data_IF_559252608577
#
_entry.id   IF_559252608577
#
_cell.length_a   1.000
_cell.length_b   1.000
_cell.length_c   1.000
_cell.angle_alpha   90.00
_cell.angle_beta   90.00
_cell.angle_gamma   90.00
#
_symmetry.space_group_name_H-M   'P 1'
#
loop_
_entity.id
_entity.type
_entity.pdbx_description
1 polymer ?
#
# COMPACT_ATOMS: atom_id res chain seq x y z
N UNK A 1 17.16 17.34 13.03
CA UNK A 1 17.01 16.63 11.47
C UNK A 1 17.73 15.82 10.75
N UNK A 2 17.63 14.78 10.18
CA UNK A 2 18.24 13.73 9.77
C UNK A 2 18.58 14.09 8.59
N UNK A 3 19.88 14.34 7.80
CA UNK A 3 19.95 14.50 6.16
C UNK A 3 20.30 12.79 5.54
N UNK A 4 19.60 12.93 4.84
CA UNK A 4 19.55 11.84 3.60
C UNK A 4 20.32 12.07 2.54
N UNK A 5 20.70 11.10 2.26
CA UNK A 5 21.72 11.27 0.74
C UNK A 5 21.47 10.37 -0.16
N UNK A 6 20.80 10.89 -0.86
CA UNK A 6 20.14 9.67 -2.24
C UNK A 6 21.06 9.77 -3.47
N UNK A 7 21.89 8.33 -3.80
CA UNK A 7 22.90 8.21 -4.99
C UNK A 7 22.08 7.82 -5.85
N UNK A 8 21.70 8.78 -7.05
CA UNK A 8 21.06 7.74 -8.88
C UNK A 8 21.74 7.12 -9.59
N UNK A 9 21.61 6.12 -9.41
CA UNK A 9 21.98 5.19 -10.70
C UNK A 9 21.10 5.32 -11.82
N UNK A 10 21.59 5.80 -13.21
CA UNK A 10 21.02 5.88 -14.10
C UNK A 10 21.55 4.96 -14.89
N UNK A 11 22.19 3.64 -15.08
CA UNK A 11 22.21 2.85 -15.27
C UNK A 11 21.40 1.76 -14.92
N UNK A 12 20.78 1.71 -13.53
CA UNK A 12 19.84 1.05 -13.41
C UNK A 12 19.57 0.28 -14.53
N UNK A 13 19.06 -1.24 -14.03
CA UNK A 13 18.12 -2.00 -15.48
C UNK A 13 16.96 -2.33 -14.88
N UNK A 14 17.04 -2.39 -13.82
CA UNK A 14 15.28 -1.91 -13.05
C UNK A 14 14.98 -0.72 -12.64
N UNK A 15 14.20 -0.05 -13.04
CA UNK A 15 13.96 1.66 -12.64
C UNK A 15 13.04 1.24 -10.65
N UNK A 16 13.61 2.66 -10.14
CA UNK A 16 12.08 3.17 -9.04
C UNK A 16 13.04 2.23 -8.19
N UNK A 17 13.60 1.08 -7.79
CA UNK A 17 13.99 0.54 -6.81
C UNK A 17 14.93 1.15 -6.15
N UNK A 18 14.86 0.96 -4.82
CA UNK A 18 15.46 1.89 -3.74
C UNK A 18 16.36 1.07 -2.92
N UNK A 19 17.67 1.00 -2.63
CA UNK A 19 18.70 0.24 -1.40
C UNK A 19 18.78 1.29 -0.87
N UNK A 20 18.46 1.11 0.80
CA UNK A 20 18.51 1.80 1.95
C UNK A 20 19.55 1.04 2.93
N UNK A 21 20.66 2.04 3.24
CA UNK A 21 22.14 1.39 3.62
C UNK A 21 22.03 2.62 4.84
N UNK A 22 22.83 2.04 6.12
CA UNK A 22 22.86 2.79 6.98
C UNK A 22 23.89 4.15 7.08
N UNK A 23 25.03 3.57 5.87
CA UNK A 23 26.37 4.56 6.03
C UNK A 23 26.99 3.74 4.06
N UNK A 24 27.29 4.78 3.75
CA UNK A 24 27.89 4.81 2.76
C UNK A 24 28.92 3.98 2.24
N UNK A 25 29.64 3.03 3.35
CA UNK A 25 30.78 2.15 3.67
C UNK A 25 30.10 1.07 3.16
N UNK A 26 28.55 1.00 3.78
CA UNK A 26 27.83 -0.79 3.50
C UNK A 26 27.69 -1.27 2.34
N UNK A 27 27.87 0.02 1.35
CA UNK A 27 27.88 -0.74 0.21
C UNK A 27 28.42 -1.59 -0.65
N UNK A 28 29.73 -1.46 -0.03
CA UNK A 28 30.96 -2.78 -0.25
C UNK A 28 30.66 -4.38 0.15
N UNK A 29 29.47 -3.97 0.99
CA UNK A 29 28.40 -5.75 1.50
C UNK A 29 27.97 -5.82 0.23
N UNK A 30 27.10 -5.10 -0.64
CA UNK A 30 26.63 -5.49 -1.97
C UNK A 30 27.11 -5.54 -2.98
N UNK A 31 26.57 -6.79 -3.53
CA UNK A 31 27.24 -6.93 -4.76
C UNK A 31 27.09 -6.53 -5.61
N UNK A 32 27.97 -5.82 -7.01
CA UNK A 32 27.85 -5.58 -8.16
C UNK A 32 26.32 -5.54 -9.14
N UNK A 33 26.30 -7.21 -9.09
CA UNK A 33 25.33 -7.56 -9.53
C UNK A 33 23.51 -7.29 -9.09
N UNK A 34 23.85 -6.95 -8.03
CA UNK A 34 22.55 -6.16 -7.26
C UNK A 34 22.43 -4.81 -7.43
N UNK A 35 23.40 -3.84 -7.45
CA UNK A 35 23.53 -2.74 -7.58
C UNK A 35 23.09 -2.37 -9.15
N UNK A 36 23.65 -3.00 -9.89
CA UNK A 36 22.89 -2.99 -11.55
C UNK A 36 21.11 -2.66 -11.51
N UNK A 37 21.00 -3.41 -10.43
CA UNK A 37 19.38 -3.60 -10.45
C UNK A 37 18.47 -2.25 -9.47
N UNK A 38 19.35 -1.43 -8.75
CA UNK A 38 18.75 -0.28 -7.98
C UNK A 38 19.38 1.02 -8.64
N UNK A 39 18.30 1.89 -8.62
CA UNK A 39 17.94 2.98 -9.24
C UNK A 39 18.48 4.05 -8.27
N UNK A 40 17.98 3.99 -7.19
CA UNK A 40 17.94 4.82 -5.76
C UNK A 40 19.21 4.39 -5.04
N UNK A 41 19.61 4.89 -4.49
CA UNK A 41 20.82 4.49 -2.98
C UNK A 41 20.31 4.93 -2.16
N UNK A 42 19.76 5.16 -1.07
CA UNK A 42 19.72 6.07 -0.08
C UNK A 42 20.31 5.90 1.45
N UNK A 43 21.28 6.77 2.12
CA UNK A 43 21.65 6.51 3.35
C UNK A 43 21.71 7.51 4.28
N UNK A 44 21.87 7.85 5.81
CA UNK A 44 22.24 8.70 6.65
C UNK A 44 23.66 9.36 6.36
N UNK A 45 23.31 10.95 6.64
CA UNK A 45 24.68 11.68 6.50
C UNK A 45 25.00 12.14 4.71
N UNK A 46 26.33 12.89 5.13
CA UNK A 46 26.65 13.41 3.59
C UNK A 46 28.10 12.52 3.53
N UNK A 47 28.05 12.52 2.15
CA UNK A 47 29.06 12.02 1.59
C UNK A 47 29.81 12.75 0.40
N UNK A 48 30.93 13.35 1.01
CA UNK A 48 32.04 14.15 -0.13
C UNK A 48 32.38 13.06 -1.12
N UNK A 49 31.52 12.77 -2.33
CA UNK A 49 31.64 11.37 -3.34
C UNK A 49 31.26 12.46 -4.27
N UNK A 50 31.99 12.17 -5.30
CA UNK A 50 32.06 12.97 -6.40
C UNK A 50 30.97 11.93 -7.63
N UNK A 51 30.40 12.18 -7.16
CA UNK A 51 29.45 11.07 -7.93
C UNK A 51 28.06 11.28 -8.73
N UNK A 52 27.43 11.20 -9.90
CA UNK A 52 26.95 12.27 -10.51
C UNK A 52 25.53 12.76 -10.45
N UNK A 53 24.96 12.53 -9.42
CA UNK A 53 23.29 13.39 -8.69
C UNK A 53 23.86 13.05 -6.96
N UNK A 54 23.37 14.05 -6.21
CA UNK A 54 22.97 13.92 -5.03
C UNK A 54 22.39 14.65 -4.70
N UNK A 55 21.11 14.12 -4.68
CA UNK A 55 20.04 14.92 -3.86
C UNK A 55 19.93 14.66 -2.16
N UNK A 56 20.18 15.74 -1.38
CA UNK A 56 19.76 15.79 0.04
C UNK A 56 18.21 16.29 0.31
N UNK A 57 17.63 15.84 0.87
CA UNK A 57 16.31 16.03 1.54
C UNK A 57 16.50 15.44 3.24
N UNK A 58 15.27 16.50 3.46
CA UNK A 58 15.25 16.37 5.29
C UNK A 58 14.09 15.25 5.02
N UNK A 59 14.07 14.14 5.87
CA UNK A 59 12.78 13.44 6.62
C UNK A 59 12.76 14.02 7.86
N UNK A 60 11.90 14.61 8.25
CA UNK A 60 11.17 14.62 9.51
C UNK A 60 10.78 14.22 10.10
N UNK A 61 10.03 12.93 9.92
CA UNK A 61 9.49 11.64 10.70
C UNK A 61 10.02 10.80 10.48
N UNK A 62 9.97 9.73 11.28
CA UNK A 62 10.04 8.47 10.80
C UNK A 62 9.09 7.28 10.32
N UNK A 63 8.63 7.83 8.93
CA UNK A 63 7.29 7.03 8.84
C UNK A 63 7.31 7.39 7.18
N UNK A 64 7.18 5.85 6.84
CA UNK A 64 7.16 5.52 5.50
C UNK A 64 6.16 6.11 5.05
N UNK A 65 5.18 6.47 4.73
CA UNK A 65 4.25 7.31 4.51
C UNK A 65 5.04 8.45 3.69
N UNK A 66 5.61 9.62 4.83
CA UNK A 66 6.48 10.60 4.38
C UNK A 66 7.38 10.17 3.77
N UNK A 67 8.25 9.32 3.74
CA UNK A 67 9.40 8.94 3.10
C UNK A 67 8.90 8.77 2.06
N UNK A 68 8.09 8.08 0.97
CA UNK A 68 7.50 7.67 -0.12
C UNK A 68 6.71 9.05 -0.63
N UNK A 69 6.18 9.62 0.05
CA UNK A 69 5.81 10.91 -0.37
C UNK A 69 6.75 11.50 -0.73
N UNK A 70 7.41 11.79 -0.11
CA UNK A 70 8.69 12.94 -0.16
C UNK A 70 9.69 12.31 -1.09
N UNK A 71 9.83 10.95 -1.27
CA UNK A 71 10.82 10.96 -2.71
C UNK A 71 10.11 10.56 -3.85
N UNK A 72 8.85 10.38 -3.66
CA UNK A 72 7.92 10.66 -5.27
C UNK A 72 8.37 12.17 -5.51
N UNK A 73 8.19 13.22 -4.44
CA UNK A 73 7.84 14.82 -4.52
C UNK A 73 8.81 15.15 -5.43
N UNK A 74 9.95 14.41 -4.59
CA UNK A 74 11.33 15.26 -5.05
C UNK A 74 12.03 14.44 -6.29
N UNK A 75 11.62 13.26 -6.97
CA UNK A 75 12.31 12.67 -7.95
C UNK A 75 10.95 12.94 -8.94
N UNK A 76 9.64 13.63 -9.16
CA UNK A 76 8.92 13.50 -9.70
C UNK A 76 8.32 12.46 -10.11
N UNK A 77 8.01 11.31 -9.12
CA UNK A 77 8.08 9.83 -9.68
C UNK A 77 6.37 9.53 -9.47
N UNK A 78 5.95 8.79 -10.35
CA UNK A 78 4.16 8.49 -10.12
C UNK A 78 4.06 7.36 -9.18
N UNK A 79 5.34 6.59 -9.25
CA UNK A 79 4.91 5.38 -7.50
C UNK A 79 6.59 5.05 -7.66
N UNK A 80 7.23 4.28 -6.34
CA UNK A 80 8.20 3.87 -6.15
C UNK A 80 8.17 2.33 -6.87
N UNK A 81 9.33 1.72 -6.88
CA UNK A 81 9.83 0.34 -6.99
C UNK A 81 9.92 -0.03 -5.63
N UNK A 82 10.60 -1.27 -5.44
CA UNK A 82 10.52 -2.28 -3.96
C UNK A 82 11.78 -1.31 -3.25
N UNK A 83 11.55 -1.23 -1.81
CA UNK A 83 12.24 -0.94 -1.44
C UNK A 83 13.52 -2.05 -0.22
N UNK A 84 14.79 -2.16 -0.73
CA UNK A 84 15.56 -3.11 0.02
C UNK A 84 16.34 -2.63 1.04
N UNK A 85 16.76 -3.30 2.19
CA UNK A 85 18.00 -3.22 2.98
C UNK A 85 18.53 -4.21 2.93
N UNK A 86 20.09 -3.96 3.30
CA UNK A 86 21.35 -5.06 4.15
C UNK A 86 20.87 -6.32 5.08
N UNK A 87 19.74 -5.61 5.86
CA UNK A 87 19.52 -6.71 6.78
C UNK A 87 18.05 -7.28 6.85
N UNK A 88 18.42 -8.61 6.76
CA UNK A 88 17.52 -9.74 7.30
C UNK A 88 16.17 -9.86 8.23
N UNK A 89 16.75 -8.38 9.03
CA UNK A 89 15.74 -8.39 10.11
C UNK A 89 14.66 -6.98 9.73
N UNK A 90 14.14 -6.49 10.24
CA UNK A 90 12.97 -5.13 10.11
C UNK A 90 14.08 -4.30 10.60
N UNK A 91 14.42 -3.20 9.11
CA UNK A 91 15.19 -2.39 9.21
C UNK A 91 15.31 -1.35 10.36
N UNK A 92 16.07 -1.30 10.97
CA UNK A 92 16.87 -0.83 12.15
C UNK A 92 16.19 0.76 11.99
N UNK A 93 15.17 1.42 11.19
CA UNK A 93 14.58 2.51 11.08
C UNK A 93 13.26 1.96 11.14
N UNK A 94 12.51 2.71 12.49
CA UNK A 94 11.26 2.76 13.05
C UNK A 94 11.00 3.22 11.32
N UNK A 95 11.51 4.01 10.70
CA UNK A 95 10.71 4.67 9.36
C UNK A 95 9.72 3.38 8.73
N UNK A 96 10.27 1.89 8.35
CA UNK A 96 10.00 0.81 7.58
C UNK A 96 9.06 -0.04 8.74
N UNK A 97 8.62 0.17 9.93
CA UNK A 97 7.78 -0.63 10.30
C UNK A 97 6.49 -1.18 9.93
N UNK A 98 5.75 0.36 8.92
CA UNK A 98 4.77 -0.15 8.46
C UNK A 98 4.11 -0.68 7.10
N UNK A 99 5.63 -0.22 6.21
CA UNK A 99 5.27 -0.94 4.86
C UNK A 99 6.49 -2.16 3.99
N UNK A 100 6.55 -2.92 3.83
CA UNK A 100 6.95 -4.06 3.07
C UNK A 100 8.52 -3.28 2.49
N UNK A 101 9.52 -4.01 3.62
CA UNK A 101 10.65 -3.69 3.07
C UNK A 101 11.43 -5.06 2.56
N UNK A 102 12.28 -5.34 1.70
CA UNK A 102 13.11 -6.47 1.43
C UNK A 102 14.42 -6.15 2.07
N UNK A 103 14.87 -8.01 2.28
CA UNK A 103 16.08 -7.98 1.95
C UNK A 103 16.85 -7.87 0.68
N UNK A 104 18.05 -7.60 0.78
CA UNK A 104 18.78 -7.07 -0.49
C UNK A 104 18.55 -8.32 -1.03
N UNK A 105 19.08 -9.29 -0.86
CA UNK A 105 19.29 -10.77 -1.25
C UNK A 105 17.43 -11.35 -2.13
N UNK A 106 16.68 -10.38 -2.08
CA UNK A 106 15.74 -11.06 -2.51
C UNK A 106 15.04 -10.28 -4.11
N UNK A 107 16.22 -9.45 -4.14
CA UNK A 107 15.68 -8.80 -5.37
C UNK A 107 16.02 -9.31 -6.62
N UNK A 108 16.96 -10.15 -6.64
CA UNK A 108 16.35 -10.82 -7.78
C UNK A 108 15.11 -11.80 -7.80
N UNK A 109 14.62 -12.36 -6.96
CA UNK A 109 13.40 -13.01 -6.73
C UNK A 109 12.33 -11.99 -7.77
N UNK A 110 12.39 -10.93 -7.02
CA UNK A 110 11.50 -10.16 -7.69
C UNK A 110 11.62 -9.80 -9.00
N UNK A 111 12.79 -9.29 -9.62
CA UNK A 111 13.23 -8.92 -10.73
C UNK A 111 12.92 -9.34 -11.54
N UNK A 112 12.80 -11.07 -11.58
CA UNK A 112 12.57 -12.44 -12.58
C UNK A 112 11.05 -11.99 -13.07
N UNK A 113 9.94 -11.34 -12.33
CA UNK A 113 8.82 -11.42 -12.82
C UNK A 113 8.05 -10.03 -13.06
N UNK A 114 8.67 -9.17 -12.89
CA UNK A 114 8.03 -7.64 -12.83
C UNK A 114 8.62 -6.50 -14.39
N UNK A 115 8.94 -7.47 -15.26
CA UNK A 115 9.25 -6.72 -16.34
C UNK A 115 8.66 -6.47 -17.37
N UNK A 116 6.88 -7.20 -17.21
CA UNK A 116 5.65 -6.92 -17.86
C UNK A 116 5.12 -5.74 -17.52
N UNK A 117 5.15 -4.81 -18.29
CA UNK A 117 4.17 -3.48 -18.57
C UNK A 117 2.99 -3.52 -17.78
N UNK A 118 3.12 -2.97 -16.29
CA UNK A 118 1.82 -2.39 -15.56
C UNK A 118 1.77 -0.87 -15.18
N UNK A 119 0.91 -0.60 -15.47
CA UNK A 119 0.33 0.96 -14.94
C UNK A 119 -0.01 0.99 -13.08
N UNK A 120 0.78 1.25 -12.28
CA UNK A 120 0.66 0.93 -11.30
C UNK A 120 -1.11 1.57 -10.66
N UNK A 121 -1.80 0.84 -9.96
CA UNK A 121 -2.71 1.14 -9.71
C UNK A 121 -2.76 2.21 -8.33
N UNK A 122 -3.45 2.66 -8.33
CA UNK A 122 -4.33 3.17 -7.13
C UNK A 122 -4.77 2.00 -6.06
N UNK A 123 -4.96 2.07 -5.20
CA UNK A 123 -4.89 1.10 -4.21
C UNK A 123 -6.39 1.52 -3.05
N UNK A 124 -8.11 1.21 -3.04
CA UNK A 124 -8.54 1.85 -2.41
C UNK A 124 -9.36 0.87 -1.35
N UNK A 125 -9.16 0.83 -0.03
CA UNK A 125 -9.35 -0.29 0.90
C UNK A 125 -10.90 0.52 1.40
N UNK A 126 -12.02 -0.53 1.66
CA UNK A 126 -12.80 -0.19 2.40
C UNK A 126 -13.34 -0.45 3.51
N UNK A 127 -13.74 -0.09 4.40
CA UNK A 127 -14.69 -0.95 5.70
C UNK A 127 -15.78 -1.27 5.18
N UNK A 128 -16.43 -2.54 5.54
CA UNK A 128 -17.68 -2.82 5.75
C UNK A 128 -19.17 -2.64 6.04
N UNK A 129 -19.08 -2.85 7.64
CA UNK A 129 -19.62 -2.25 8.79
C UNK A 129 -19.84 -0.63 8.72
N UNK A 130 -21.07 -0.23 8.78
CA UNK A 130 -21.22 1.50 9.00
C UNK A 130 -20.52 2.09 7.99
N UNK A 131 -19.82 1.41 6.74
CA UNK A 131 -19.64 2.15 5.65
C UNK A 131 -20.24 1.59 4.55
N UNK A 132 -20.22 0.58 3.85
CA UNK A 132 -20.58 0.08 2.67
C UNK A 132 -21.66 -0.20 3.07
N UNK A 133 -22.01 -0.58 4.36
CA UNK A 133 -23.24 -1.50 4.90
C UNK A 133 -24.08 -0.82 6.18
N UNK A 134 -25.70 -0.82 6.54
CA UNK A 134 -25.77 -0.60 7.72
C UNK A 134 -25.45 -1.67 8.82
N UNK A 135 -25.75 -0.79 10.10
CA UNK A 135 -25.92 -1.84 11.22
C UNK A 135 -26.98 -2.53 11.64
N UNK A 136 -27.35 -2.30 10.86
CA UNK A 136 -28.98 -3.35 11.28
C UNK A 136 -28.77 -4.65 11.08
N UNK A 137 -29.40 -5.13 12.03
CA UNK A 137 -29.65 -6.84 11.99
C UNK A 137 -29.80 -7.24 10.92
N UNK A 138 -31.12 -6.87 10.02
CA UNK A 138 -30.78 -7.28 8.30
C UNK A 138 -30.20 -5.87 8.03
N UNK A 139 -29.07 -6.63 7.87
CA UNK A 139 -27.78 -5.67 6.66
C UNK A 139 -28.36 -5.02 5.59
N UNK A 140 -28.30 -3.76 5.29
CA UNK A 140 -28.36 -3.08 3.71
C UNK A 140 -27.32 -2.31 3.45
N UNK A 141 -27.40 -2.25 1.65
CA UNK A 141 -26.58 -1.05 1.54
C UNK A 141 -26.80 0.03 1.99
N UNK A 142 -25.56 0.73 2.35
CA UNK A 142 -25.55 2.05 2.62
C UNK A 142 -25.96 3.43 2.02
N UNK A 143 -26.23 3.04 0.75
CA UNK A 143 -26.38 3.89 -0.52
C UNK A 143 -26.40 2.89 -1.62
N UNK A 144 -27.32 2.91 -2.98
CA UNK A 144 -27.45 2.18 -4.49
C UNK A 144 -26.20 2.44 -5.19
N UNK A 145 -26.13 3.87 -4.88
CA UNK A 145 -24.98 4.65 -5.90
C UNK A 145 -23.99 4.14 -5.53
N UNK A 146 -23.20 3.14 -4.41
CA UNK A 146 -22.36 2.05 -3.96
C UNK A 146 -21.58 1.55 -5.54
N UNK A 147 -22.63 0.43 -5.99
CA UNK A 147 -22.25 -0.30 -6.91
C UNK A 147 -21.65 -0.17 -8.42
N UNK A 148 -22.17 1.56 -8.74
CA UNK A 148 -21.83 2.34 -9.80
C UNK A 148 -20.19 2.79 -9.73
N UNK A 149 -20.23 3.59 -8.35
CA UNK A 149 -19.10 3.74 -7.91
C UNK A 149 -17.75 3.12 -7.66
N UNK A 150 -18.27 1.49 -7.29
CA UNK A 150 -17.18 0.60 -7.76
C UNK A 150 -16.56 -0.04 -9.18
N UNK A 151 -17.61 0.13 -10.01
CA UNK A 151 -17.52 0.16 -11.30
C UNK A 151 -16.67 1.48 -12.01
N UNK A 152 -16.86 2.99 -11.43
CA UNK A 152 -15.97 3.63 -12.10
C UNK A 152 -14.47 3.56 -11.08
N UNK A 153 -14.41 2.91 -9.88
CA UNK A 153 -12.96 2.66 -9.63
C UNK A 153 -12.50 1.90 -10.02
N UNK A 154 -12.79 0.58 -10.54
CA UNK A 154 -12.21 -0.51 -11.48
C UNK A 154 -12.16 0.12 -12.74
N UNK A 155 -12.50 0.75 -13.61
CA UNK A 155 -12.49 1.68 -14.80
C UNK A 155 -11.16 2.60 -14.33
N UNK A 156 -11.10 3.19 -13.23
CA UNK A 156 -9.69 4.03 -13.03
C UNK A 156 -8.23 3.51 -13.01
N UNK A 157 -8.52 2.41 -13.18
CA UNK A 157 -7.09 0.94 -12.66
C UNK A 157 -7.18 0.84 -11.04
N UNK A 158 -7.98 1.12 -10.29
CA UNK A 158 -8.05 1.03 -8.89
C UNK A 158 -8.23 -0.93 -8.64
N UNK A 159 -7.18 -0.80 -7.62
CA UNK A 159 -7.57 -2.23 -7.02
C UNK A 159 -8.19 -2.09 -5.83
N UNK A 160 -9.43 -2.29 -5.62
CA UNK A 160 -10.96 -2.38 -4.38
C UNK A 160 -10.08 -3.63 -3.89
N UNK A 161 -10.34 -3.09 -2.50
CA UNK A 161 -9.94 -4.04 -1.04
C UNK A 161 -10.95 -3.76 0.03
N UNK A 162 -11.94 -4.50 0.62
CA UNK A 162 -12.63 -5.06 1.52
C UNK A 162 -12.02 -5.27 2.91
N UNK A 163 -12.21 -4.70 3.59
CA UNK A 163 -11.30 -4.94 5.10
C UNK A 163 -12.48 -4.89 6.28
N UNK A 164 -13.02 -5.67 6.79
CA UNK A 164 -14.04 -5.88 7.74
C UNK A 164 -12.73 -6.59 8.97
N UNK A 165 -13.59 -6.42 10.33
CA UNK A 165 -13.47 -6.68 11.66
C UNK A 165 -14.24 -7.80 11.98
N UNK A 166 -15.40 -7.73 11.83
CA UNK A 166 -16.58 -8.97 11.68
C UNK A 166 -15.46 -10.33 10.90
N UNK A 167 -15.89 -11.59 11.86
CA UNK A 167 -16.16 -12.77 11.57
C UNK A 167 -16.19 -13.28 10.01
N UNK A 168 -15.30 -13.93 9.10
CA UNK A 168 -15.62 -14.41 7.71
C UNK A 168 -17.41 -14.89 7.29
N UNK A 169 -17.68 -15.71 8.83
CA UNK A 169 -19.36 -15.41 7.95
C UNK A 169 -19.99 -14.82 7.84
N UNK A 170 -20.17 -13.62 8.47
CA UNK A 170 -20.23 -12.48 8.91
C UNK A 170 -20.30 -11.67 7.95
N UNK A 171 -19.03 -11.52 6.63
CA UNK A 171 -18.60 -10.72 5.59
C UNK A 171 -18.80 -11.30 4.41
N UNK A 172 -19.07 -12.51 4.61
CA UNK A 172 -19.68 -13.63 3.36
C UNK A 172 -21.39 -13.45 3.34
N UNK A 173 -22.08 -13.41 4.50
CA UNK A 173 -23.45 -13.59 4.46
C UNK A 173 -23.97 -12.10 4.42
N UNK A 174 -23.31 -11.27 4.50
CA UNK A 174 -23.12 -9.40 4.29
C UNK A 174 -23.24 -8.71 2.60
N UNK A 175 -21.91 -9.50 2.23
CA UNK A 175 -21.79 -9.38 0.57
C UNK A 175 -22.72 -10.15 -0.03
N UNK A 176 -22.75 -11.24 -0.08
CA UNK A 176 -24.10 -12.08 -0.25
C UNK A 176 -25.60 -11.77 -0.82
N UNK A 177 -26.30 -10.97 0.52
CA UNK A 177 -27.45 -10.11 1.34
C UNK A 177 -27.29 -8.86 0.23
N UNK A 178 -26.56 -8.26 0.45
CA UNK A 178 -26.16 -6.96 -0.38
C UNK A 178 -25.27 -6.85 -1.83
N UNK A 179 -25.54 -7.88 -2.18
CA UNK A 179 -24.82 -8.55 -3.62
C UNK A 179 -23.30 -7.96 -3.99
N UNK A 180 -22.82 -7.43 -3.39
CA UNK A 180 -21.35 -6.95 -3.19
C UNK A 180 -20.03 -7.86 -3.66
N UNK A 181 -20.75 -9.43 -3.78
CA UNK A 181 -19.35 -9.89 -4.55
C UNK A 181 -19.30 -9.98 -5.90
N UNK A 182 -17.78 -9.88 -6.10
CA UNK A 182 -17.34 -9.69 -7.07
C UNK A 182 -16.75 -8.36 -7.49
N UNK A 183 -16.75 -7.19 -6.59
CA UNK A 183 -16.81 -6.31 -6.94
C UNK A 183 -15.20 -5.94 -6.20
N UNK A 184 -14.83 -6.74 -5.09
CA UNK A 184 -13.26 -6.73 -4.62
C UNK A 184 -12.18 -7.63 -5.27
N UNK A 185 -11.20 -6.97 -4.95
CA UNK A 185 -10.29 -7.79 -5.64
C UNK A 185 -9.28 -8.23 -4.31
N UNK A 186 -9.80 -7.75 -3.36
CA UNK A 186 -9.21 -8.36 -1.97
C UNK A 186 -10.31 -8.33 -1.15
N UNK A 187 -10.32 -9.25 -0.18
CA UNK A 187 -11.78 -9.31 1.10
C UNK A 187 -10.73 -9.78 2.23
N UNK A 188 -10.72 -9.27 3.06
CA UNK A 188 -10.00 -9.29 4.07
C UNK A 188 -11.24 -9.51 5.55
N UNK A 189 -11.21 -10.38 5.87
CA UNK A 189 -12.14 -10.59 7.55
C UNK A 189 -11.34 -10.70 8.71
N UNK A 190 -11.90 -10.17 9.13
CA UNK A 190 -11.31 -10.44 11.19
C UNK A 190 -10.26 -9.03 11.33
N UNK A 191 -10.09 -9.19 12.66
CA UNK A 191 -8.89 -7.98 12.95
C UNK A 191 -8.13 -9.33 14.45
N UNK A 192 -7.07 -9.35 14.66
CA UNK A 192 -7.14 -9.44 15.58
C UNK A 192 -5.56 -9.19 16.48
N UNK A 193 -5.90 -8.79 17.60
CA UNK A 193 -5.00 -8.11 19.08
C UNK A 193 -3.59 -8.91 18.07
N UNK A 194 -2.57 -7.55 18.91
CA UNK A 194 -1.32 -7.70 19.14
C UNK A 194 -0.92 -9.26 19.43
N UNK A 195 0.01 -9.97 18.88
CA UNK A 195 0.56 -11.02 19.51
C UNK A 195 -0.27 -12.40 18.69
N UNK A 196 -1.53 -12.44 18.78
CA UNK A 196 -2.21 -13.67 17.64
C UNK A 196 -1.79 -13.77 16.32
N UNK A 197 -0.98 -14.32 16.29
CA UNK A 197 0.03 -14.87 14.37
C UNK A 197 -0.27 -16.44 14.82
N UNK A 198 -1.86 -16.85 13.60
CA UNK A 198 -2.09 -18.37 13.18
C UNK A 198 -1.03 -18.59 11.92
N UNK A 199 -0.84 -19.66 11.68
CA UNK A 199 0.56 -19.65 10.38
C UNK A 199 -0.87 -20.53 9.17
N UNK A 200 -2.07 -20.86 9.76
CA UNK A 200 -2.77 -21.43 8.97
C UNK A 200 -3.45 -20.66 8.30
N UNK A 201 -3.24 -20.39 6.85
CA UNK A 201 -3.80 -19.23 5.70
C UNK A 201 -4.52 -19.97 5.21
N UNK A 202 -6.06 -20.40 5.68
CA UNK A 202 -7.07 -20.85 4.04
C UNK A 202 -7.39 -19.60 3.23
N UNK A 203 -6.71 -20.19 2.11
CA UNK A 203 -7.02 -19.57 0.76
C UNK A 203 -7.88 -19.95 0.46
N UNK A 204 -9.53 -19.01 0.40
CA UNK A 204 -10.78 -19.30 -0.36
C UNK A 204 -10.64 -18.36 -1.88
N UNK A 205 -10.88 -18.89 -2.35
CA UNK A 205 -11.04 -18.21 -3.85
C UNK A 205 -12.34 -18.44 -4.34
N UNK A 206 -12.89 -18.16 -3.65
CA UNK A 206 -14.23 -17.68 -4.45
C UNK A 206 -14.46 -16.14 -4.96
N UNK A 207 -15.56 -16.64 -6.39
CA UNK A 207 -15.95 -15.46 -7.41
C UNK A 207 -14.72 -14.75 -7.62
N UNK A 208 -13.65 -15.27 -8.11
CA UNK A 208 -11.89 -15.45 -8.13
C UNK A 208 -11.33 -13.72 -7.27
N UNK A 209 -11.97 -13.90 -6.09
CA UNK A 209 -11.78 -13.10 -5.22
C UNK A 209 -11.09 -13.69 -3.86
N UNK A 210 -9.55 -13.16 -3.44
CA UNK A 210 -8.64 -13.66 -2.65
C UNK A 210 -8.86 -13.49 -1.16
N UNK A 211 -9.66 -14.64 -0.11
CA UNK A 211 -10.27 -14.46 1.01
C UNK A 211 -9.80 -15.00 2.42
N UNK A 212 -9.05 -14.05 2.77
CA UNK A 212 -8.28 -14.28 4.02
C UNK A 212 -9.13 -14.52 5.20
N UNK A 213 -9.16 -15.33 6.21
CA UNK A 213 -9.58 -15.52 7.58
C UNK A 213 -8.61 -15.07 8.63
N UNK A 214 -7.46 -14.79 8.12
CA UNK A 214 -6.51 -14.97 8.85
C UNK A 214 -6.02 -14.04 9.71
N UNK A 215 -5.87 -13.74 10.86
CA UNK A 215 -5.35 -12.62 11.68
C UNK A 215 -3.96 -11.91 11.37
N UNK A 216 -3.99 -11.07 11.00
CA UNK A 216 -2.25 -10.73 11.01
C UNK A 216 -1.23 -10.04 11.42
N UNK A 217 -0.53 -10.42 12.15
CA UNK A 217 0.26 -10.03 13.38
C UNK A 217 1.14 -8.51 12.91
N UNK A 218 0.80 -7.73 13.88
CA UNK A 218 1.11 -6.28 13.92
C UNK A 218 2.32 -6.03 14.87
N UNK A 219 3.46 -6.13 14.54
CA UNK A 219 4.25 -5.55 16.10
C UNK A 219 3.59 -4.07 16.49
N UNK A 220 2.62 -4.14 17.55
CA UNK A 220 1.85 -3.82 17.66
C UNK A 220 1.87 -3.24 19.35
N UNK A 221 1.73 -2.03 19.87
CA UNK A 221 1.53 -2.64 21.71
C UNK A 221 0.49 -2.23 21.80
N UNK A 222 -0.34 -1.44 20.73
CA UNK A 222 -2.05 -1.52 21.05
C UNK A 222 -3.23 -2.72 21.40
N UNK A 223 -3.42 -2.70 22.15
CA UNK A 223 -4.94 -3.97 22.41
C UNK A 223 -5.95 -3.73 21.34
N UNK A 224 -6.30 -2.67 20.71
CA UNK A 224 -6.69 -2.37 19.25
C UNK A 224 -5.63 -2.31 18.51
N UNK A 225 -5.93 -3.23 17.23
CA UNK A 225 -5.29 -3.22 15.94
C UNK A 225 -5.50 -2.29 15.04
N UNK A 226 -5.08 -1.21 14.32
CA UNK A 226 -5.88 -0.11 13.63
C UNK A 226 -5.64 -0.99 11.86
N UNK A 227 -6.41 -0.48 11.28
CA UNK A 227 -6.49 -1.02 10.03
C UNK A 227 -5.02 -0.88 9.08
N UNK A 228 -4.02 -1.43 9.31
CA UNK A 228 -2.62 -1.27 8.67
C UNK A 228 -1.83 -1.27 7.39
N UNK A 229 -1.91 -0.18 6.87
CA UNK A 229 -1.69 -0.02 5.59
C UNK A 229 -0.54 -1.54 4.74
N UNK A 230 0.45 -1.93 5.94
CA UNK A 230 1.26 -3.27 6.06
C UNK A 230 0.25 -4.60 5.47
N UNK A 231 -0.79 -4.59 6.14
CA UNK A 231 -1.07 -5.81 6.01
C UNK A 231 -1.59 -5.69 4.46
N UNK A 232 -2.32 -4.57 3.55
CA UNK A 232 -2.64 -4.75 2.88
C UNK A 232 -1.66 -5.13 1.72
N UNK A 233 -0.87 -4.16 1.85
CA UNK A 233 0.78 -4.19 1.28
C UNK A 233 1.10 -5.72 1.11
N UNK A 234 0.94 -6.44 2.23
CA UNK A 234 1.01 -8.11 2.07
C UNK A 234 0.55 -8.59 1.13
N UNK A 235 -1.04 -8.44 1.13
CA UNK A 235 -1.87 -9.22 0.35
C UNK A 235 -1.83 -8.91 -1.18
N UNK A 236 -1.80 -7.84 -1.21
CA UNK A 236 -1.05 -6.94 -2.81
C UNK A 236 0.03 -7.27 -3.27
N UNK A 237 0.76 -7.53 -2.58
CA UNK A 237 2.40 -8.71 -3.25
C UNK A 237 1.57 -10.00 -3.55
N UNK A 238 0.44 -10.96 -2.29
CA UNK A 238 0.38 -12.05 -3.25
C UNK A 238 -0.48 -12.52 -3.94
N UNK A 239 -1.23 -11.51 -4.12
CA UNK A 239 -1.96 -11.23 -5.13
C UNK A 239 -1.38 -10.08 -6.69
N UNK A 240 0.24 -10.16 -6.65
CA UNK A 240 0.85 -10.03 -7.71
C UNK A 240 0.65 -8.69 -8.28
N UNK A 241 0.24 -7.49 -7.29
CA UNK A 241 0.11 -5.72 -7.53
C UNK A 241 1.32 -5.72 -6.30
N UNK A 242 2.63 -5.50 -7.11
CA UNK A 242 4.23 -5.13 -6.60
C UNK A 242 4.31 -3.64 -6.41
N UNK A 243 3.19 -2.48 -7.47
CA UNK A 243 3.76 -1.22 -7.33
C UNK A 243 2.61 -0.78 -7.41
N UNK A 244 2.41 0.44 -6.72
CA UNK A 244 0.74 1.32 -6.64
C UNK A 244 1.33 2.76 -6.58
N UNK A 245 0.09 3.42 -6.74
CA UNK A 245 0.73 5.22 -6.71
C UNK A 245 0.12 5.48 -5.28
N UNK A 246 -1.28 4.83 -4.79
CA UNK A 246 -1.78 5.62 -3.67
C UNK A 246 -2.24 4.55 -2.88
N UNK A 247 -2.72 4.59 -1.54
CA UNK A 247 -3.14 3.83 -0.57
C UNK A 247 -4.52 4.39 -0.18
N UNK A 248 -5.35 4.81 -0.19
CA UNK A 248 -6.53 5.11 0.30
C UNK A 248 -7.25 4.18 1.29
N UNK A 249 -7.88 4.98 2.58
CA UNK A 249 -8.86 3.97 3.11
C UNK A 249 -10.13 4.74 3.77
N UNK A 250 -11.53 4.02 3.26
CA UNK A 250 -12.36 4.58 3.05
C UNK A 250 -12.98 4.44 4.70
N UNK A 251 -13.37 4.69 5.74
CA UNK A 251 -13.90 4.12 6.97
C UNK A 251 -14.69 4.80 7.98
N UNK A 252 -15.80 4.50 8.36
CA UNK A 252 -16.16 5.20 9.91
C UNK A 252 -15.30 5.50 11.48
N UNK A 253 -14.20 4.73 11.30
CA UNK A 253 -13.63 4.97 12.31
C UNK A 253 -12.13 5.65 12.33
N UNK A 254 -12.00 6.98 12.65
CA UNK A 254 -10.87 7.65 12.69
C UNK A 254 -9.64 6.97 12.59
N UNK A 255 -9.62 6.09 13.96
CA UNK A 255 -8.20 5.83 14.52
C UNK A 255 -7.91 4.46 13.31
N UNK A 256 -8.75 3.54 12.22
CA UNK A 256 -8.12 3.10 11.54
C UNK A 256 -6.93 4.46 10.81
N UNK A 257 -7.02 5.52 10.97
CA UNK A 257 -6.13 6.34 9.69
C UNK A 257 -4.86 6.37 10.10
N UNK A 258 -3.57 5.11 9.98
CA UNK A 258 -2.65 5.17 10.50
C UNK A 258 -2.17 4.64 9.18
N UNK A 259 -1.14 5.73 8.71
CA UNK A 259 -0.08 5.97 7.69
C UNK A 259 -0.89 5.86 6.01
N UNK A 260 -2.11 5.65 5.45
CA UNK A 260 -2.43 5.89 4.17
C UNK A 260 -2.04 7.00 3.78
N UNK A 261 -1.89 6.38 2.28
CA UNK A 261 -1.86 8.23 1.75
C UNK A 261 -3.14 9.08 1.87
N UNK A 262 -4.33 8.35 1.82
CA UNK A 262 -5.79 9.49 1.49
C UNK A 262 -6.37 8.48 2.88
N UNK A 263 -7.52 9.31 3.25
CA UNK A 263 -8.61 9.15 4.63
C UNK A 263 -9.74 9.41 3.90
N UNK A 264 -10.64 8.91 3.81
CA UNK A 264 -12.15 9.07 3.66
C UNK A 264 -12.96 8.65 4.71
N UNK A 265 -13.40 9.60 6.01
CA UNK A 265 -13.85 9.22 7.11
C UNK A 265 -15.18 9.70 6.75
N UNK A 266 -16.19 8.57 6.98
CA UNK A 266 -17.69 8.74 6.93
C UNK A 266 -17.99 8.97 8.19
N UNK A 267 -19.57 8.83 8.27
CA UNK A 267 -20.23 9.13 9.25
C UNK A 267 -20.72 7.48 9.23
N UNK A 268 -21.37 6.84 10.62
CA UNK A 268 -21.65 5.31 10.88
C UNK A 268 -23.02 5.63 10.51
N UNK A 269 -23.71 4.57 9.61
CA UNK A 269 -24.76 4.32 8.42
C UNK A 269 -25.55 3.28 9.52
N UNK A 270 -26.04 3.77 10.49
CA UNK A 270 -27.47 2.71 11.82
C UNK A 270 -28.43 2.55 10.13
N UNK A 271 -28.97 3.14 9.63
CA UNK A 271 -29.83 3.11 8.23
C UNK A 271 -29.82 3.57 6.78
N UNK A 272 -29.87 3.06 5.67
CA UNK A 272 -29.82 3.31 4.70
C UNK A 272 -29.65 5.12 4.63
N UNK A 273 -28.72 5.56 3.64
CA UNK A 273 -28.52 6.70 3.99
C UNK A 273 -27.99 7.76 2.09
N UNK A 274 -28.53 8.32 1.31
CA UNK A 274 -28.12 8.73 0.06
C UNK A 274 -27.40 9.66 0.15
N UNK A 275 -26.24 9.28 0.76
CA UNK A 275 -24.75 10.18 0.79
C UNK A 275 -23.62 10.00 0.10
N UNK A 276 -23.74 8.41 -0.78
CA UNK A 276 -22.14 8.29 -1.17
C UNK A 276 -21.56 8.58 -2.50
N UNK A 277 -22.36 9.24 -3.08
CA UNK A 277 -22.10 10.45 -4.15
C UNK A 277 -20.87 11.34 -3.43
N UNK A 278 -21.30 12.26 -1.92
CA UNK A 278 -20.05 13.06 -1.97
C UNK A 278 -18.65 11.97 -1.44
N UNK A 279 -18.63 11.37 -1.03
CA UNK A 279 -17.68 10.31 -0.68
C UNK A 279 -16.88 9.80 -1.41
N UNK A 280 -18.20 9.69 -2.96
CA UNK A 280 -17.30 8.83 -4.16
C UNK A 280 -16.11 9.95 -4.67
N UNK A 281 -17.29 10.41 -4.90
CA UNK A 281 -16.19 12.45 -5.31
C UNK A 281 -14.90 12.77 -4.62
N UNK A 282 -15.02 12.60 -3.35
CA UNK A 282 -13.49 12.46 -2.58
C UNK A 282 -12.44 11.70 -3.25
N UNK A 283 -13.09 10.40 -3.00
CA UNK A 283 -11.98 9.48 -3.33
C UNK A 283 -11.70 9.50 -5.05
N UNK A 284 -12.21 9.70 -5.83
CA UNK A 284 -11.87 9.88 -7.44
C UNK A 284 -11.44 11.48 -7.17
N UNK A 285 -11.65 12.19 -6.49
CA UNK A 285 -10.69 13.43 -6.73
C UNK A 285 -9.26 13.39 -6.23
N UNK A 286 -9.09 12.62 -4.87
CA UNK A 286 -7.62 11.79 -4.68
C UNK A 286 -6.96 11.66 -5.55
N UNK A 287 -7.78 10.64 -6.60
CA UNK A 287 -6.50 9.60 -7.23
C UNK A 287 -6.68 10.58 -8.71
N UNK A 288 -7.61 11.68 -9.23
CA UNK A 288 -6.96 12.75 -10.05
C UNK A 288 -6.36 13.61 -9.52
N UNK A 289 -6.25 13.94 -8.85
CA UNK A 289 -5.38 15.46 -8.19
C UNK A 289 -3.79 14.85 -7.80
N UNK A 290 -3.80 13.81 -7.86
CA UNK A 290 -2.44 12.65 -7.49
C UNK A 290 -2.11 12.10 -8.93
N UNK A 291 -2.94 11.83 -9.93
CA UNK A 291 -2.41 11.59 -11.13
C UNK A 291 -1.80 12.93 -12.09
N UNK A 292 -2.66 14.37 -11.91
CA UNK A 292 -2.29 15.50 -12.35
C UNK A 292 -0.74 15.62 -11.40
N UNK A 293 -0.64 15.43 -10.21
CA UNK A 293 0.56 15.95 -9.56
C UNK A 293 1.89 15.12 -9.78
N UNK A 294 1.53 13.76 -10.56
CA UNK A 294 2.44 12.79 -10.28
C UNK A 294 2.15 11.98 -12.01
N UNK A 295 2.94 12.71 -12.88
CA UNK A 295 2.09 12.50 -14.29
C UNK A 295 2.82 11.28 -14.72
N UNK A 296 2.22 9.71 -14.96
CA UNK A 296 3.01 8.72 -15.66
C UNK A 296 3.92 9.39 -16.79
N UNK A 297 5.11 9.46 -16.53
CA UNK A 297 5.84 9.84 -17.81
C UNK A 297 6.38 8.71 -18.41
N UNK A 298 5.56 8.37 -19.41
CA UNK A 298 5.47 7.12 -20.25
C UNK A 298 7.15 6.83 -20.18
N UNK A 299 7.75 5.57 -19.51
CA UNK A 299 9.08 5.23 -19.86
C UNK A 299 9.08 4.37 -20.87
N UNK A 300 9.40 4.71 -21.96
CA UNK A 300 9.83 3.95 -23.14
C UNK A 300 10.66 3.45 -22.98
N UNK A 301 10.84 1.73 -21.89
CA UNK A 301 11.84 1.43 -22.08
C UNK A 301 12.50 0.86 -23.14
N UNK A 302 13.21 1.74 -23.40
CA UNK A 302 14.33 1.66 -24.84
C UNK A 302 14.81 -0.17 -24.90
N UNK A 303 14.18 -1.11 -25.40
CA UNK A 303 14.76 -2.80 -25.52
C UNK A 303 16.13 -3.10 -26.14
#
# INVERSE_FOLDING_TARGET
MDRWTVLFNSWALVKRHILIVNKFEDLRLVESSVLNNIEYIVFKGDVACRTRLKQKWLCARDEMKDFRFRFKSEFKLSHLGHIFTLYTRPATYNLLKEWLVYDVNEINKIVSFDSVFFIPPHVVVFDMDSTLITEEKEVRIRDPAIYGALDELKSLNCVICLWSYGDREHVVDSLDKVKLNGYFDIILSEGKRAGEYSVGEEEDLRYDVLYKSTPFYLDIESSNIPKSPRVILWYLQKYNVMFFKTITLVDDLSENNINYDNFVNLKTCPVPVDDWNVWHKKIVRFITDYDIAFPDKNYVYKV
#
